data_IF_504653792852
#
_entry.id   IF_504653792852
#
_cell.length_a   1.000
_cell.length_b   1.000
_cell.length_c   1.000
_cell.angle_alpha   90.00
_cell.angle_beta   90.00
_cell.angle_gamma   90.00
#
_symmetry.space_group_name_H-M   'P 1'
#
loop_
_entity.id
_entity.type
_entity.pdbx_description
1 polymer ?
#
# COMPACT_ATOMS: atom_id res chain seq x y z
N UNK A 1 -16.71 -5.36 24.89
CA UNK A 1 -15.78 -5.48 23.81
C UNK A 1 -15.27 -4.49 23.42
N UNK A 2 -14.08 -4.57 23.73
CA UNK A 2 -12.50 -3.64 22.96
C UNK A 2 -12.43 -4.13 21.53
N UNK A 3 -12.80 -3.39 20.45
CA UNK A 3 -12.72 -3.74 19.14
C UNK A 3 -10.60 -3.22 19.45
N UNK A 4 -9.96 -4.29 19.12
CA UNK A 4 -8.74 -4.49 18.88
C UNK A 4 -8.56 -3.64 17.56
N UNK A 5 -7.86 -2.45 17.65
CA UNK A 5 -7.75 -1.34 16.63
C UNK A 5 -6.81 -2.15 15.49
N UNK A 6 -7.25 -2.28 14.37
CA UNK A 6 -6.55 -3.38 13.67
C UNK A 6 -5.04 -2.67 13.16
N UNK A 7 -3.87 -3.00 13.09
CA UNK A 7 -2.32 -2.27 12.69
C UNK A 7 -2.24 -2.35 11.12
N UNK A 8 -1.80 -0.74 10.92
CA UNK A 8 -1.62 -0.51 9.80
C UNK A 8 0.20 -0.87 9.20
N UNK A 9 0.73 -1.85 8.56
CA UNK A 9 2.08 -2.11 8.45
C UNK A 9 2.64 -1.80 6.82
N UNK A 10 3.36 -1.15 6.21
CA UNK A 10 4.00 -0.99 4.82
C UNK A 10 5.05 -1.65 4.57
N UNK A 11 5.33 -2.33 3.44
CA UNK A 11 6.27 -3.33 3.26
C UNK A 11 7.14 -2.58 2.16
N UNK A 12 8.30 -1.74 2.76
CA UNK A 12 9.53 -1.71 2.40
C UNK A 12 9.69 -0.09 2.61
N UNK A 13 10.88 0.59 2.65
CA UNK A 13 11.09 1.93 3.23
C UNK A 13 11.28 2.53 2.21
N UNK A 14 11.72 2.21 0.89
CA UNK A 14 11.90 3.03 -0.37
C UNK A 14 11.38 4.10 -0.64
N UNK A 15 11.26 4.52 -2.03
CA UNK A 15 10.79 5.84 -2.53
C UNK A 15 9.48 5.95 -2.66
N UNK A 16 8.93 4.44 -3.03
CA UNK A 16 7.56 4.44 -3.45
C UNK A 16 6.82 4.56 -2.21
N UNK A 17 7.63 4.28 -0.89
CA UNK A 17 6.73 3.92 0.19
C UNK A 17 6.27 5.31 0.98
N UNK A 18 7.36 6.07 0.29
CA UNK A 18 7.22 7.70 0.92
C UNK A 18 6.10 8.33 0.18
N UNK A 19 6.15 8.12 -0.93
CA UNK A 19 4.75 8.46 -2.08
C UNK A 19 3.25 7.92 -1.25
N UNK A 20 3.36 6.55 -1.36
CA UNK A 20 2.13 5.96 -0.21
C UNK A 20 1.78 6.35 1.06
N UNK A 21 3.22 6.43 1.97
CA UNK A 21 2.94 7.54 3.17
C UNK A 21 2.00 8.90 3.08
N UNK A 22 2.60 9.82 2.07
CA UNK A 22 1.70 11.13 1.92
C UNK A 22 0.19 10.82 1.85
N UNK A 23 0.06 10.27 0.84
CA UNK A 23 -1.39 9.96 0.25
C UNK A 23 -1.95 9.38 1.87
N UNK A 24 -1.70 8.61 2.60
CA UNK A 24 -2.40 8.30 3.73
C UNK A 24 -2.35 9.56 4.43
N UNK A 25 -1.21 10.28 4.79
CA UNK A 25 -1.32 11.19 5.97
C UNK A 25 -2.39 12.17 5.41
N UNK A 26 -2.28 12.89 3.91
CA UNK A 26 -3.47 13.22 3.34
C UNK A 26 -4.74 12.87 4.32
N UNK A 27 -4.99 11.82 4.05
CA UNK A 27 -6.36 10.70 4.47
C UNK A 27 -6.42 11.12 5.52
N UNK A 28 -6.08 11.27 6.80
CA UNK A 28 -5.53 11.23 7.99
C UNK A 28 -5.58 10.14 8.76
N UNK A 29 -5.50 9.08 7.87
CA UNK A 29 -4.70 7.90 8.26
C UNK A 29 -3.44 7.50 8.94
N UNK A 30 -3.07 6.70 9.97
CA UNK A 30 -1.76 6.35 10.58
C UNK A 30 -1.12 4.85 9.61
N UNK A 31 -0.18 4.91 9.44
CA UNK A 31 0.45 4.00 9.11
C UNK A 31 1.27 3.63 10.67
N UNK A 32 1.36 2.21 11.29
CA UNK A 32 1.51 1.68 12.49
C UNK A 32 3.39 1.32 12.53
N UNK A 33 4.09 1.35 11.53
CA UNK A 33 5.32 0.81 10.99
C UNK A 33 5.45 0.54 9.92
N UNK A 34 6.68 0.41 9.88
CA UNK A 34 7.62 -0.11 8.02
C UNK A 34 8.27 -1.39 8.57
N UNK A 35 7.82 -2.45 7.40
CA UNK A 35 8.34 -3.94 7.51
C UNK A 35 9.81 -3.83 6.24
N UNK A 36 10.92 -3.64 6.73
CA UNK A 36 12.13 -3.67 5.71
C UNK A 36 13.07 -4.06 6.16
N UNK A 37 13.65 -5.34 5.78
CA UNK A 37 14.98 -5.88 5.88
C UNK A 37 16.13 -5.31 6.05
N UNK A 38 16.12 -4.16 4.99
CA UNK A 38 17.53 -3.10 4.63
C UNK A 38 17.55 -2.35 5.40
N UNK A 39 16.94 -1.97 6.45
CA UNK A 39 16.52 -1.30 7.29
C UNK A 39 17.24 -1.89 9.34
N UNK A 40 17.70 -0.97 9.71
CA UNK A 40 17.78 -1.38 11.16
C UNK A 40 16.63 -0.87 12.23
N UNK A 41 16.40 -1.96 13.06
CA UNK A 41 15.13 -2.04 13.67
C UNK A 41 15.10 -0.83 14.62
N UNK A 42 14.15 -0.10 15.20
CA UNK A 42 14.30 1.34 15.32
C UNK A 42 14.41 2.97 14.31
N UNK A 43 15.39 1.93 13.04
CA UNK A 43 15.28 3.65 12.26
C UNK A 43 14.01 3.79 11.89
N UNK A 44 13.91 5.70 11.49
CA UNK A 44 12.60 6.42 11.36
C UNK A 44 12.91 6.50 9.42
N UNK A 45 12.06 5.96 8.95
CA UNK A 45 11.67 6.32 7.23
C UNK A 45 10.28 7.46 7.56
N UNK A 46 10.86 8.67 7.36
CA UNK A 46 9.75 9.95 7.44
C UNK A 46 8.88 10.11 8.59
N UNK A 47 9.19 9.72 9.76
CA UNK A 47 8.46 9.74 10.95
C UNK A 47 7.88 8.59 11.28
N UNK A 48 7.92 7.13 10.57
CA UNK A 48 7.21 6.08 10.60
C UNK A 48 8.64 4.81 11.23
N UNK A 49 8.44 4.29 12.00
CA UNK A 49 9.36 3.70 12.94
C UNK A 49 9.67 2.20 12.09
N UNK A 50 10.78 1.56 11.74
CA UNK A 50 10.90 0.39 10.81
C UNK A 50 10.90 -0.82 11.98
N UNK A 51 9.70 -1.37 12.09
CA UNK A 51 10.06 -2.45 13.31
C UNK A 51 10.59 -4.19 12.88
N UNK A 52 11.33 -3.98 11.85
CA UNK A 52 11.92 -5.26 10.93
C UNK A 52 12.08 -6.02 9.82
N UNK A 53 12.28 -6.94 9.90
CA UNK A 53 12.03 -7.89 8.61
C UNK A 53 10.16 -8.28 8.50
N UNK A 54 10.10 -9.30 7.15
CA UNK A 54 8.54 -9.82 7.64
C UNK A 54 9.03 -11.05 8.83
N UNK A 55 9.90 -11.15 9.58
CA UNK A 55 9.70 -12.04 10.99
C UNK A 55 8.97 -11.17 11.91
N UNK A 56 8.80 -9.78 11.77
CA UNK A 56 8.51 -8.74 12.54
C UNK A 56 6.76 -9.05 12.88
N UNK A 57 6.18 -9.69 11.39
CA UNK A 57 5.03 -9.52 11.18
C UNK A 57 4.45 -10.62 12.07
N UNK A 58 5.53 -11.63 12.52
CA UNK A 58 4.82 -12.93 12.82
C UNK A 58 4.24 -12.75 14.45
N UNK A 59 4.71 -11.64 15.09
CA UNK A 59 4.29 -11.09 16.29
C UNK A 59 3.09 -10.73 16.56
N UNK A 60 2.14 -10.64 15.15
CA UNK A 60 0.75 -9.84 15.13
C UNK A 60 -0.22 -11.21 14.92
N UNK A 61 -1.28 -11.00 15.56
CA UNK A 61 -2.15 -12.03 14.46
C UNK A 61 -2.77 -11.59 12.92
N UNK A 62 -2.83 -12.56 12.68
CA UNK A 62 -2.64 -12.03 11.17
C UNK A 62 -4.41 -11.38 11.09
N UNK A 63 -5.16 -11.31 11.82
CA UNK A 63 -6.68 -10.52 11.64
C UNK A 63 -6.39 -9.15 12.27
N UNK A 64 -5.18 -9.05 12.92
CA UNK A 64 -5.11 -7.78 13.99
C UNK A 64 -4.28 -6.72 13.00
N UNK A 65 -3.58 -7.03 11.49
CA UNK A 65 -3.15 -6.17 11.25
C UNK A 65 -3.57 -5.85 9.06
N UNK A 66 -2.94 -4.81 8.87
CA UNK A 66 -3.09 -5.15 7.53
C UNK A 66 -2.41 -4.37 6.90
N UNK A 67 -1.82 -4.32 5.70
CA UNK A 67 -0.34 -4.20 4.98
C UNK A 67 -0.82 -3.50 3.76
N UNK A 68 0.39 -2.34 3.83
CA UNK A 68 0.04 -1.82 2.29
C UNK A 68 1.68 -1.95 1.40
N UNK A 69 1.62 -2.17 -0.04
CA UNK A 69 2.70 -2.74 -0.65
C UNK A 69 3.60 -0.82 -0.55
N UNK A 70 4.61 -1.37 -0.03
CA UNK A 70 5.84 0.19 -0.46
C UNK A 70 6.33 -0.03 -1.35
N UNK A 71 6.94 -1.22 -2.29
CA UNK A 71 7.82 -1.68 -2.91
C UNK A 71 6.89 -0.78 -4.24
N UNK A 72 8.21 -0.79 -4.96
CA UNK A 72 7.77 0.63 -6.07
C UNK A 72 8.00 -0.49 -7.62
N UNK A 73 7.50 -0.31 -8.49
CA UNK A 73 7.01 -0.62 -9.68
C UNK A 73 8.42 -0.70 -10.88
N UNK A 74 9.34 -1.77 -11.19
CA UNK A 74 10.35 -1.15 -11.98
C UNK A 74 10.07 -2.18 -13.14
N UNK A 75 10.31 -1.22 -14.08
CA UNK A 75 10.17 -2.32 -15.82
C UNK A 75 11.62 -3.86 -15.55
N UNK A 76 10.58 -4.85 -16.22
CA UNK A 76 11.26 -6.10 -15.74
C UNK A 76 11.74 -6.44 -14.69
N UNK A 77 11.11 -5.69 -12.88
CA UNK A 77 11.26 -6.49 -11.83
C UNK A 77 10.24 -7.32 -11.17
N UNK A 78 10.26 -8.40 -10.70
CA UNK A 78 8.97 -8.60 -10.63
C UNK A 78 9.25 -9.00 -8.16
N UNK A 79 9.91 -8.03 -8.28
CA UNK A 79 9.84 -7.58 -6.49
C UNK A 79 8.69 -7.46 -5.84
N UNK A 80 8.13 -6.58 -6.20
CA UNK A 80 7.01 -5.93 -6.12
C UNK A 80 5.76 -7.49 -5.66
N UNK A 81 5.76 -7.77 -6.83
CA UNK A 81 4.41 -9.25 -7.23
C UNK A 81 4.98 -10.55 -6.31
N UNK A 82 6.26 -10.45 -6.05
CA UNK A 82 6.67 -12.09 -5.14
C UNK A 82 6.13 -11.58 -3.41
N UNK A 83 6.65 -10.30 -3.09
CA UNK A 83 6.26 -10.16 -2.23
C UNK A 83 4.94 -10.09 -1.88
N UNK A 84 4.03 -9.58 -2.62
CA UNK A 84 2.49 -9.60 -2.34
C UNK A 84 1.98 -10.75 -2.31
N UNK A 85 2.44 -11.95 -3.35
CA UNK A 85 2.12 -13.13 -3.50
C UNK A 85 2.84 -14.06 -2.08
N UNK A 86 3.80 -14.28 -2.13
CA UNK A 86 4.42 -14.32 -0.79
C UNK A 86 3.43 -14.48 0.88
N UNK A 87 2.93 -13.07 0.67
CA UNK A 87 2.39 -12.69 2.51
C UNK A 87 1.14 -12.34 1.94
N UNK A 88 0.46 -12.87 0.86
CA UNK A 88 -1.03 -12.87 0.56
C UNK A 88 -1.08 -14.66 0.93
N UNK A 89 0.02 -15.55 0.55
CA UNK A 89 0.29 -16.75 0.94
C UNK A 89 0.06 -17.10 2.34
N UNK A 90 0.59 -16.28 3.13
CA UNK A 90 0.44 -16.45 4.61
C UNK A 90 -0.58 -15.90 5.53
N UNK A 91 -1.59 -15.79 4.14
CA UNK A 91 -2.85 -15.12 4.69
C UNK A 91 -3.10 -13.68 5.07
N UNK A 92 -2.13 -13.02 5.05
CA UNK A 92 -2.27 -11.29 5.07
C UNK A 92 -3.08 -10.60 3.85
N UNK A 93 -3.10 -9.73 4.38
CA UNK A 93 -4.60 -8.77 3.88
C UNK A 93 -3.86 -7.23 3.00
N UNK A 94 -3.92 -7.14 1.98
CA UNK A 94 -3.94 -5.83 1.44
C UNK A 94 -4.45 -4.09 1.03
N UNK A 95 -4.32 -3.25 1.98
CA UNK A 95 -5.16 -2.54 2.07
C UNK A 95 -4.71 -1.94 0.30
N UNK A 96 -6.17 -1.02 -0.50
CA UNK A 96 -6.25 -0.14 -1.31
C UNK A 96 -5.84 1.50 -0.83
N UNK A 97 -4.69 1.58 -1.93
CA UNK A 97 -4.76 3.35 -1.29
C UNK A 97 -5.27 3.80 -2.44
N UNK A 98 -5.85 5.12 -2.03
CA UNK A 98 -6.71 6.13 -3.33
C UNK A 98 -6.40 7.34 -2.93
N UNK A 99 -5.23 7.82 -3.29
CA UNK A 99 -4.54 9.88 -2.78
C UNK A 99 -5.89 10.77 -3.01
N UNK A 100 -6.69 11.56 -1.78
CA UNK A 100 -7.56 12.13 -2.05
C UNK A 100 -7.69 13.04 -2.83
N UNK A 101 -5.63 13.66 -3.49
CA UNK A 101 -5.97 14.48 -4.79
C UNK A 101 -6.29 13.98 -6.16
N UNK A 102 -6.87 12.83 -6.25
CA UNK A 102 -7.36 11.50 -7.30
C UNK A 102 -8.59 11.98 -7.92
N UNK A 103 -8.77 11.63 -9.01
CA UNK A 103 -10.37 12.42 -9.56
C UNK A 103 -10.55 10.61 -9.85
N UNK A 104 -11.95 10.58 -8.91
CA UNK A 104 -12.15 9.01 -9.31
C UNK A 104 -13.77 9.02 -9.47
N UNK A 105 -13.69 8.93 -10.65
CA UNK A 105 -15.57 8.39 -11.16
C UNK A 105 -16.31 7.42 -10.26
N UNK A 106 -17.72 7.95 -10.34
CA UNK A 106 -18.56 6.44 -9.26
C UNK A 106 -18.31 5.56 -9.64
N UNK A 107 -18.33 5.18 -10.70
CA UNK A 107 -18.26 3.58 -11.51
C UNK A 107 -17.16 2.74 -11.77
N UNK A 108 -16.13 3.56 -10.99
CA UNK A 108 -14.69 3.13 -11.30
C UNK A 108 -14.74 2.17 -10.04
N UNK A 109 -14.16 0.50 -10.56
CA UNK A 109 -14.25 -0.59 -9.68
C UNK A 109 -12.33 -0.80 -9.40
N UNK A 110 -11.76 -0.77 -8.12
CA UNK A 110 -10.98 -0.58 -7.82
C UNK A 110 -10.45 -1.97 -7.08
N UNK A 111 -9.92 -2.98 -7.34
CA UNK A 111 -9.64 -4.45 -6.30
C UNK A 111 -8.54 -3.82 -5.21
N UNK A 112 -9.08 -4.80 -4.44
CA UNK A 112 -8.02 -4.93 -3.45
C UNK A 112 -6.37 -4.98 -3.36
N UNK A 113 -5.67 -4.12 -2.75
CA UNK A 113 -4.22 -3.91 -3.02
C UNK A 113 -3.50 -3.09 -4.20
N UNK A 114 -4.60 -2.15 -4.63
CA UNK A 114 -4.51 -1.31 -5.67
C UNK A 114 -3.86 0.32 -4.80
N UNK A 115 -3.17 0.93 -5.70
CA UNK A 115 -2.72 1.94 -5.46
C UNK A 115 -2.88 3.04 -6.70
N UNK A 116 -3.96 4.53 -6.05
CA UNK A 116 -3.88 5.60 -6.86
C UNK A 116 -3.62 6.36 -6.35
N UNK A 117 -2.63 7.03 -6.93
CA UNK A 117 -1.14 8.00 -6.17
C UNK A 117 -2.07 9.43 -6.77
N UNK A 118 -1.42 10.69 -6.02
CA UNK A 118 -1.59 11.75 -6.80
C UNK A 118 -1.96 12.37 -7.94
N UNK A 119 -3.23 13.23 -8.30
CA UNK A 119 -3.20 13.48 -9.81
C UNK A 119 -3.65 12.69 -10.74
N UNK A 120 -3.96 11.34 -10.39
CA UNK A 120 -4.95 10.84 -11.51
C UNK A 120 -6.01 10.77 -11.47
N UNK A 121 -6.70 10.84 -12.54
CA UNK A 121 -8.09 10.52 -13.15
C UNK A 121 -8.54 9.93 -13.30
N UNK A 122 -9.28 8.80 -13.66
CA UNK A 122 -9.44 7.61 -13.87
C UNK A 122 -11.40 8.05 -13.97
N UNK A 123 -11.63 7.75 -15.21
CA UNK A 123 -13.00 7.78 -15.89
C UNK A 123 -13.82 6.78 -15.66
N UNK A 124 -14.92 7.19 -16.00
CA UNK A 124 -16.61 6.17 -15.72
C UNK A 124 -16.01 4.74 -16.30
N UNK A 125 -16.63 3.77 -15.85
CA UNK A 125 -16.06 2.03 -16.65
C UNK A 125 -14.81 1.94 -15.83
N UNK A 126 -13.81 2.54 -15.47
CA UNK A 126 -12.42 1.72 -15.23
C UNK A 126 -12.60 0.93 -14.51
N UNK A 127 -12.16 -0.22 -14.84
CA UNK A 127 -11.38 -1.13 -13.73
C UNK A 127 -10.17 -1.51 -13.64
N UNK A 128 -9.38 -1.50 -12.25
CA UNK A 128 -8.28 -1.54 -12.13
C UNK A 128 -7.84 -2.71 -11.34
N UNK A 129 -7.28 -3.82 -11.37
CA UNK A 129 -7.26 -5.21 -10.99
C UNK A 129 -6.26 -4.91 -9.80
N UNK A 130 -6.36 -6.15 -8.98
CA UNK A 130 -5.43 -6.30 -7.60
C UNK A 130 -4.21 -5.84 -8.07
N UNK A 131 -3.64 -5.37 -6.90
CA UNK A 131 -1.97 -5.13 -6.91
C UNK A 131 -1.74 -4.34 -7.60
N UNK A 132 -2.00 -3.13 -8.61
CA UNK A 132 -1.85 -2.17 -9.82
C UNK A 132 -1.49 -1.23 -8.93
N UNK A 133 -0.81 -0.50 -9.84
CA UNK A 133 -0.53 0.99 -9.09
C UNK A 133 -0.82 1.91 -10.44
N UNK A 134 -1.34 2.88 -10.09
CA UNK A 134 -1.77 3.85 -11.24
C UNK A 134 -0.53 5.21 -10.72
N UNK A 135 0.19 5.12 -11.77
CA UNK A 135 1.54 6.18 -10.77
C UNK A 135 0.92 8.01 -11.07
N UNK A 136 1.27 8.65 -10.14
CA UNK A 136 0.98 9.61 -10.02
C UNK A 136 0.96 10.47 -11.32
N UNK A 137 -0.04 11.05 -11.81
CA UNK A 137 -0.40 12.03 -12.81
C UNK A 137 -1.32 11.29 -13.96
N UNK A 138 -1.52 9.90 -13.73
CA UNK A 138 -1.59 8.76 -14.66
C UNK A 138 -3.71 9.35 -14.74
N UNK A 139 -3.51 9.39 -16.10
CA UNK A 139 -5.51 9.53 -16.74
C UNK A 139 -5.20 7.90 -17.66
N UNK A 140 -6.29 7.47 -17.07
CA UNK A 140 -7.59 6.96 -17.63
C UNK A 140 -8.49 6.85 -17.97
N UNK A 141 -8.89 6.82 -19.76
CA UNK A 141 -10.00 6.92 -20.28
C UNK A 141 -11.27 6.18 -20.03
N UNK A 142 -11.93 6.30 -20.19
CA UNK A 142 -13.70 5.31 -19.98
C UNK A 142 -13.42 3.71 -20.81
N UNK A 143 -14.16 2.58 -19.69
CA UNK A 143 -14.72 1.89 -20.34
C UNK A 143 -12.49 0.74 -20.08
N UNK A 144 -11.47 1.41 -19.33
CA UNK A 144 -10.40 0.98 -19.81
C UNK A 144 -10.33 -0.70 -18.73
#
# INVERSE_FOLDING_TARGET
MTRVKTKLFIIGGGGHSRVVIESFRKSGSQIDGIVDPAYIKCENVVGIPVIGGDEALDTFSIDAIRLINGVGVLPGHLGRWKITERLRNRGFKFVTVIDPDAVVSSRVKVSEGVQVLAGCILQDGVTIGRDSVVNTGTILDHDC
#
